data_IF_500976113215
#
_entry.id   IF_500976113215
#
_cell.length_a   1.000
_cell.length_b   1.000
_cell.length_c   1.000
_cell.angle_alpha   90.00
_cell.angle_beta   90.00
_cell.angle_gamma   90.00
#
_symmetry.space_group_name_H-M   'P 1'
#
loop_
_entity.id
_entity.type
_entity.pdbx_description
1 polymer ?
#
# COMPACT_ATOMS: atom_id res chain seq x y z
N UNK A 1 24.34 8.74 -75.70
CA UNK A 1 23.25 7.34 -76.64
C UNK A 1 22.83 6.87 -75.04
N UNK A 2 21.99 6.33 -74.73
CA UNK A 2 20.91 5.34 -75.18
C UNK A 2 20.95 4.42 -74.30
N UNK A 3 19.80 3.75 -72.87
CA UNK A 3 18.73 4.10 -72.64
C UNK A 3 18.56 3.08 -71.53
N UNK A 4 17.72 3.56 -70.41
CA UNK A 4 16.60 3.45 -69.67
C UNK A 4 16.26 1.87 -69.63
N UNK A 5 16.19 1.64 -68.14
CA UNK A 5 14.94 0.93 -67.81
C UNK A 5 14.70 0.72 -66.47
N UNK A 6 13.20 1.28 -66.18
CA UNK A 6 12.88 1.55 -65.12
C UNK A 6 12.24 0.71 -64.33
N UNK A 7 12.19 -0.14 -63.38
CA UNK A 7 11.51 -0.92 -62.74
C UNK A 7 11.22 -0.64 -61.31
N UNK A 8 9.53 -0.38 -61.54
CA UNK A 8 8.96 0.20 -60.09
C UNK A 8 8.62 -1.27 -59.68
N UNK A 9 9.14 -1.72 -58.46
CA UNK A 9 8.36 -2.33 -57.46
C UNK A 9 7.74 -1.61 -56.26
N UNK A 10 5.90 -1.65 -56.34
CA UNK A 10 5.32 -1.29 -55.65
C UNK A 10 4.81 -2.02 -54.72
N UNK A 11 5.46 -2.11 -53.23
CA UNK A 11 5.06 -2.78 -52.32
C UNK A 11 3.64 -2.29 -51.80
N UNK A 12 2.67 -3.25 -51.74
CA UNK A 12 1.50 -2.96 -51.23
C UNK A 12 1.31 -3.85 -50.14
N UNK A 13 1.72 -2.67 -49.26
CA UNK A 13 0.94 -2.76 -47.57
C UNK A 13 -0.30 -3.37 -47.16
N UNK A 14 -0.32 -4.53 -46.97
CA UNK A 14 -2.05 -5.46 -46.67
C UNK A 14 -2.05 -4.45 -45.29
N UNK A 15 -2.57 -3.48 -44.63
CA UNK A 15 -2.86 -3.36 -43.39
C UNK A 15 -3.98 -4.07 -42.65
N UNK A 16 -3.90 -5.03 -42.22
CA UNK A 16 -5.20 -5.97 -41.73
C UNK A 16 -5.80 -5.73 -40.46
N UNK A 17 -6.73 -4.69 -41.06
CA UNK A 17 -7.47 -4.09 -39.47
C UNK A 17 -8.18 -5.08 -38.90
N UNK A 18 -7.74 -5.45 -37.58
CA UNK A 18 -7.93 -6.32 -36.48
C UNK A 18 -9.57 -5.24 -35.62
N UNK A 19 -10.86 -5.22 -36.47
CA UNK A 19 -11.33 -5.03 -35.57
C UNK A 19 -12.03 -5.54 -34.29
N UNK A 20 -11.24 -5.43 -33.20
CA UNK A 20 -11.69 -5.63 -31.92
C UNK A 20 -13.06 -5.47 -31.72
N UNK A 21 -14.44 -6.26 -32.12
CA UNK A 21 -15.70 -6.08 -31.62
C UNK A 21 -15.66 -5.61 -30.06
N UNK A 22 -15.75 -4.94 -29.51
CA UNK A 22 -16.04 -4.79 -27.77
C UNK A 22 -17.62 -5.06 -27.97
N UNK A 23 -17.81 -6.11 -27.95
CA UNK A 23 -19.08 -6.58 -27.25
C UNK A 23 -19.42 -5.70 -25.77
N UNK A 24 -20.55 -4.80 -25.64
CA UNK A 24 -20.53 -4.18 -24.85
C UNK A 24 -21.73 -5.20 -24.22
N UNK A 25 -21.31 -5.71 -22.89
CA UNK A 25 -22.27 -6.17 -21.96
C UNK A 25 -23.61 -5.26 -21.86
N UNK A 26 -25.14 -5.65 -21.61
CA UNK A 26 -25.95 -4.72 -21.49
C UNK A 26 -25.77 -4.67 -20.34
N UNK A 27 -26.56 -2.84 -20.12
CA UNK A 27 -26.44 -2.67 -18.75
C UNK A 27 -28.03 -3.07 -18.03
N UNK A 28 -27.33 -3.43 -16.97
CA UNK A 28 -28.58 -4.77 -16.28
C UNK A 28 -29.47 -2.87 -16.06
N UNK A 29 -30.46 -2.70 -16.31
CA UNK A 29 -31.29 -1.83 -15.78
C UNK A 29 -31.94 -2.69 -14.08
N UNK A 30 -31.66 -2.10 -13.06
CA UNK A 30 -32.20 -2.54 -11.97
C UNK A 30 -33.52 -2.18 -11.58
N UNK A 31 -34.44 -3.16 -11.84
CA UNK A 31 -35.78 -3.10 -11.41
C UNK A 31 -35.57 -3.44 -9.85
N UNK A 32 -35.62 -2.03 -9.25
CA UNK A 32 -35.91 -2.52 -7.72
C UNK A 32 -37.14 -3.41 -6.98
N UNK A 33 -36.24 -4.53 -6.60
CA UNK A 33 -37.68 -5.36 -5.84
C UNK A 33 -36.62 -5.85 -4.77
N UNK A 34 -36.20 -5.49 -3.85
CA UNK A 34 -35.05 -5.70 -2.64
C UNK A 34 -35.73 -7.22 -2.11
N UNK A 35 -34.66 -7.68 -3.05
CA UNK A 35 -34.21 -9.10 -2.47
C UNK A 35 -32.99 -8.75 -1.65
N UNK A 36 -32.93 -9.09 -0.18
CA UNK A 36 -31.50 -9.30 0.38
C UNK A 36 -30.86 -10.43 -0.14
N UNK A 37 -29.78 -9.75 -0.55
CA UNK A 37 -28.80 -10.79 -1.03
C UNK A 37 -28.24 -11.50 -0.42
N UNK A 38 -28.65 -12.76 0.05
CA UNK A 38 -28.25 -13.92 1.62
C UNK A 38 -26.99 -13.77 1.34
N UNK A 39 -26.34 -13.10 2.90
CA UNK A 39 -25.23 -12.97 3.38
C UNK A 39 -24.17 -14.40 2.88
N UNK A 40 -23.61 -14.38 1.74
CA UNK A 40 -22.38 -15.50 2.14
C UNK A 40 -21.97 -15.81 3.38
N UNK A 41 -22.75 -16.79 4.04
CA UNK A 41 -22.47 -16.86 5.53
C UNK A 41 -21.08 -17.73 5.91
N UNK A 42 -20.59 -18.11 5.29
CA UNK A 42 -19.12 -18.70 5.26
C UNK A 42 -18.01 -17.87 4.78
N UNK A 43 -17.83 -16.49 5.02
CA UNK A 43 -16.46 -15.94 4.74
C UNK A 43 -16.02 -15.77 5.85
N UNK A 44 -14.44 -16.65 6.14
CA UNK A 44 -13.84 -17.11 7.07
C UNK A 44 -13.29 -16.07 8.08
N UNK A 45 -12.98 -15.10 6.81
CA UNK A 45 -11.81 -14.68 7.20
C UNK A 45 -11.73 -12.77 8.06
N UNK A 46 -11.19 -12.70 8.63
CA UNK A 46 -12.08 -11.64 10.11
C UNK A 46 -12.33 -12.30 11.40
N UNK A 47 -13.00 -11.35 12.00
CA UNK A 47 -13.62 -11.64 13.69
C UNK A 47 -14.61 -12.33 12.88
N UNK A 48 -15.18 -13.15 14.08
CA UNK A 48 -16.51 -12.86 14.66
C UNK A 48 -17.72 -11.87 15.26
N UNK A 49 -17.01 -10.31 15.30
CA UNK A 49 -17.52 -9.80 16.03
C UNK A 49 -18.94 -9.13 15.28
N UNK A 50 -19.87 -9.00 16.18
CA UNK A 50 -21.53 -8.90 16.01
C UNK A 50 -21.37 -7.93 14.86
N UNK A 51 -22.13 -7.98 13.81
CA UNK A 51 -22.17 -6.92 12.53
C UNK A 51 -22.74 -5.25 13.17
N UNK A 52 -23.17 -5.17 13.98
CA UNK A 52 -23.95 -3.65 14.38
C UNK A 52 -23.24 -2.97 15.39
N UNK A 53 -21.91 -3.67 16.48
CA UNK A 53 -21.31 -2.87 17.82
C UNK A 53 -20.39 -1.92 16.89
N UNK A 54 -20.12 -0.44 17.34
CA UNK A 54 -18.97 0.21 16.94
C UNK A 54 -17.66 -0.84 17.79
N UNK A 55 -16.57 -0.34 17.03
CA UNK A 55 -15.39 -0.74 17.48
C UNK A 55 -13.95 0.13 17.49
N UNK A 56 -13.15 -0.13 17.93
CA UNK A 56 -11.56 0.63 17.64
C UNK A 56 -10.81 -0.22 16.65
N UNK A 57 -9.84 0.63 15.90
CA UNK A 57 -8.53 0.18 15.37
C UNK A 57 -7.89 1.04 15.40
N UNK A 58 -6.63 0.73 15.20
CA UNK A 58 -5.07 1.63 15.70
C UNK A 58 -4.30 1.78 14.16
N UNK A 59 -3.87 2.91 13.32
CA UNK A 59 -3.42 2.97 12.31
C UNK A 59 -1.84 3.88 12.93
N UNK A 60 -0.96 3.48 12.13
CA UNK A 60 0.36 4.10 12.38
C UNK A 60 1.46 3.39 10.83
N UNK A 61 2.36 4.19 10.69
CA UNK A 61 3.39 3.74 9.75
C UNK A 61 4.35 4.96 10.06
N UNK A 62 5.64 4.27 9.08
CA UNK A 62 6.46 5.73 8.60
C UNK A 62 7.54 5.82 10.06
N UNK A 63 7.86 4.58 10.93
CA UNK A 63 8.32 4.91 12.43
C UNK A 63 8.78 3.53 12.41
N UNK A 64 10.26 3.15 12.69
CA UNK A 64 10.67 4.90 13.22
C UNK A 64 12.39 5.22 12.40
N UNK A 65 12.09 6.30 12.09
CA UNK A 65 13.20 7.03 10.97
C UNK A 65 14.26 7.41 12.41
N UNK A 66 14.30 7.32 13.88
CA UNK A 66 15.59 8.05 14.71
C UNK A 66 15.82 6.84 15.81
N UNK A 67 16.89 7.46 16.13
CA UNK A 67 17.14 6.53 17.82
C UNK A 67 15.54 6.87 18.38
N UNK A 68 15.36 8.34 18.68
CA UNK A 68 14.61 8.60 19.46
C UNK A 68 13.26 8.08 19.22
N UNK A 69 12.51 7.83 18.40
CA UNK A 69 11.64 7.36 17.67
C UNK A 69 11.85 6.06 18.05
N UNK A 70 12.96 4.87 18.28
CA UNK A 70 12.95 3.60 18.27
C UNK A 70 13.00 3.30 19.85
N UNK A 71 13.18 4.67 20.79
CA UNK A 71 13.31 4.61 22.39
C UNK A 71 11.99 4.68 22.23
N UNK A 72 10.79 5.62 21.58
CA UNK A 72 9.47 5.78 22.03
C UNK A 72 8.58 4.78 21.70
N UNK A 73 8.75 3.81 20.21
CA UNK A 73 8.01 2.67 20.28
C UNK A 73 7.32 1.84 21.35
N UNK A 74 8.26 1.50 22.37
CA UNK A 74 7.77 1.08 23.80
C UNK A 74 6.25 1.51 23.94
N UNK A 75 6.38 2.82 23.72
CA UNK A 75 5.34 3.93 24.77
C UNK A 75 4.25 4.16 23.97
N UNK A 76 4.70 3.78 22.51
CA UNK A 76 3.23 3.89 21.46
C UNK A 76 2.67 2.50 21.89
N UNK A 77 3.15 1.28 21.84
CA UNK A 77 2.88 0.14 21.87
C UNK A 77 1.98 -0.34 23.38
N UNK A 78 2.36 0.22 24.16
CA UNK A 78 1.74 0.45 25.38
C UNK A 78 0.39 0.98 25.29
N UNK A 79 0.03 2.26 24.92
CA UNK A 79 -0.69 3.10 24.68
C UNK A 79 -1.63 2.91 24.06
N UNK A 80 -1.18 1.58 23.13
CA UNK A 80 -2.37 0.86 22.11
C UNK A 80 -3.07 -0.44 22.83
N UNK A 81 -1.82 -0.87 23.50
CA UNK A 81 -2.38 -2.02 23.93
C UNK A 81 -3.13 -1.47 25.39
N UNK A 82 -3.10 -0.60 26.21
CA UNK A 82 -4.10 0.04 27.15
C UNK A 82 -5.68 0.24 26.48
N UNK A 83 -5.37 0.02 25.26
CA UNK A 83 -7.05 0.55 24.41
C UNK A 83 -7.39 -0.77 24.23
N UNK A 84 -8.88 -0.86 23.57
CA UNK A 84 -9.30 -2.28 23.17
C UNK A 84 -9.50 -1.62 21.66
N UNK A 85 -8.64 -2.39 21.11
CA UNK A 85 -8.43 -2.08 19.69
C UNK A 85 -8.59 -3.49 19.22
N UNK A 86 -9.64 -3.96 17.53
CA UNK A 86 -9.83 -5.09 17.30
C UNK A 86 -8.77 -5.62 16.28
N UNK A 87 -8.00 -4.56 15.77
CA UNK A 87 -6.74 -5.04 15.28
C UNK A 87 -5.66 -3.49 15.22
N UNK A 88 -4.21 -3.43 14.40
CA UNK A 88 -3.62 -2.02 14.42
C UNK A 88 -3.23 -2.79 12.75
N UNK A 89 -2.99 -1.74 12.05
CA UNK A 89 -2.36 -1.82 11.40
C UNK A 89 -0.83 -1.11 10.98
N UNK A 90 0.07 -1.27 10.87
CA UNK A 90 0.97 -0.40 10.28
C UNK A 90 0.88 -0.41 8.27
N UNK A 91 1.34 0.84 8.30
CA UNK A 91 1.16 0.94 6.57
C UNK A 91 2.56 1.25 5.92
N UNK A 92 3.50 0.81 6.04
CA UNK A 92 4.56 0.82 5.34
C UNK A 92 5.87 1.61 6.00
N UNK A 93 7.09 1.21 6.14
CA UNK A 93 8.33 2.19 6.55
C UNK A 93 8.95 2.05 7.63
N UNK A 94 9.48 0.83 7.36
CA UNK A 94 9.93 0.56 8.90
C UNK A 94 11.30 0.93 9.28
N UNK A 95 12.16 2.15 8.54
CA UNK A 95 13.33 2.34 8.57
C UNK A 95 13.09 3.71 7.35
N UNK A 96 13.85 4.76 7.92
CA UNK A 96 13.84 6.25 6.54
C UNK A 96 14.85 5.77 5.17
N UNK A 97 14.20 5.97 4.34
CA UNK A 97 14.50 5.63 2.80
C UNK A 97 16.51 6.03 2.70
N UNK A 98 16.60 6.92 3.23
CA UNK A 98 18.21 6.80 3.09
C UNK A 98 19.06 6.50 4.59
N UNK A 99 20.06 6.35 4.34
CA UNK A 99 21.14 6.11 5.39
C UNK A 99 20.98 4.59 6.32
N UNK A 100 21.38 4.63 7.46
CA UNK A 100 21.26 3.38 8.10
C UNK A 100 20.50 3.36 9.17
N UNK A 101 19.45 2.20 9.99
CA UNK A 101 19.87 1.16 9.01
C UNK A 101 19.08 1.01 7.44
N UNK A 102 19.96 0.45 7.06
CA UNK A 102 19.80 -0.21 5.43
C UNK A 102 18.67 -1.52 5.45
N UNK A 103 18.50 -2.45 4.57
CA UNK A 103 17.94 -3.38 4.40
C UNK A 103 18.51 -4.55 4.57
N UNK A 104 19.89 -4.18 5.03
CA UNK A 104 21.03 -5.27 4.86
C UNK A 104 20.10 -6.03 6.17
N UNK A 105 19.85 -7.40 5.96
CA UNK A 105 19.91 -8.48 6.96
C UNK A 105 21.42 -8.63 8.45
N UNK A 106 22.78 -7.85 7.89
CA UNK A 106 23.10 -7.73 8.47
C UNK A 106 23.86 -6.54 9.29
N UNK A 107 22.77 -5.21 8.80
CA UNK A 107 22.98 -4.10 9.59
C UNK A 107 22.68 -3.80 10.62
N UNK A 108 24.40 -3.79 11.08
CA UNK A 108 24.15 -2.62 12.33
C UNK A 108 24.78 -1.59 12.43
N UNK A 109 24.27 -1.03 12.79
CA UNK A 109 24.58 0.30 13.58
C UNK A 109 25.12 1.51 12.48
N UNK A 110 24.94 1.97 11.68
CA UNK A 110 25.25 2.89 11.37
C UNK A 110 25.51 4.35 12.09
N UNK A 111 26.69 4.78 12.10
CA UNK A 111 27.25 6.53 12.75
C UNK A 111 25.39 6.84 12.65
N UNK A 112 24.89 7.51 13.73
CA UNK A 112 23.36 7.75 13.68
C UNK A 112 22.54 7.54 13.45
N UNK A 113 22.32 5.88 13.25
CA UNK A 113 21.48 4.94 12.90
C UNK A 113 20.98 4.49 14.13
N UNK A 114 20.04 3.85 14.29
CA UNK A 114 19.40 3.03 15.07
C UNK A 114 19.96 1.63 15.75
N UNK A 115 19.78 1.40 17.33
CA UNK A 115 20.49 0.05 17.32
C UNK A 115 19.49 -0.97 17.27
N UNK A 116 19.66 -1.56 16.13
CA UNK A 116 18.90 -3.04 15.75
C UNK A 116 18.89 -4.07 16.81
N UNK A 117 17.83 -4.99 16.53
CA UNK A 117 17.77 -5.98 17.40
C UNK A 117 18.23 -7.38 15.64
N UNK A 118 19.20 -6.93 15.37
CA UNK A 118 19.29 -7.69 14.48
C UNK A 118 18.99 -7.40 13.60
N UNK A 119 18.05 -6.48 12.37
CA UNK A 119 17.74 -5.97 11.10
C UNK A 119 16.54 -5.26 11.78
N UNK A 120 16.17 -4.55 10.33
CA UNK A 120 14.91 -3.32 10.60
C UNK A 120 13.67 -4.55 10.60
N UNK A 121 13.70 -5.59 10.18
CA UNK A 121 12.43 -6.81 9.95
C UNK A 121 12.66 -7.43 10.96
N UNK A 122 13.38 -7.52 11.92
CA UNK A 122 13.41 -8.16 13.03
C UNK A 122 12.67 -7.20 14.18
N UNK A 123 13.34 -5.90 14.06
CA UNK A 123 12.76 -4.93 14.78
C UNK A 123 11.43 -4.83 14.67
N UNK A 124 10.78 -4.49 13.23
CA UNK A 124 9.28 -4.54 13.17
C UNK A 124 8.57 -5.47 13.42
N UNK A 125 9.02 -7.05 13.50
CA UNK A 125 8.23 -8.35 13.93
C UNK A 125 8.25 -8.16 15.62
N UNK A 126 9.04 -7.75 16.17
CA UNK A 126 9.45 -7.62 17.68
C UNK A 126 8.28 -6.81 18.56
N UNK A 127 8.02 -5.24 17.42
CA UNK A 127 7.15 -4.24 17.23
C UNK A 127 5.57 -5.13 17.60
N UNK A 128 5.19 -5.35 16.18
CA UNK A 128 4.05 -6.23 15.54
C UNK A 128 3.88 -7.57 17.14
N UNK A 129 4.89 -8.23 17.72
CA UNK A 129 4.85 -9.44 18.32
C UNK A 129 4.46 -8.89 19.97
N UNK A 130 4.73 -7.48 20.00
CA UNK A 130 4.40 -6.74 21.35
C UNK A 130 3.30 -6.21 20.92
N UNK A 131 2.29 -5.93 20.14
CA UNK A 131 1.11 -5.61 20.54
C UNK A 131 -0.28 -6.81 20.47
N UNK A 132 -0.70 -6.19 21.80
CA UNK A 132 -2.04 -7.27 22.06
C UNK A 132 -3.08 -7.78 21.15
N UNK A 133 -3.46 -6.70 20.70
CA UNK A 133 -4.44 -6.62 19.18
C UNK A 133 -3.80 -7.18 18.20
N UNK A 134 -4.35 -8.40 17.34
CA UNK A 134 -4.04 -8.94 15.86
C UNK A 134 -3.16 -7.47 15.40
N UNK A 135 -2.43 -7.23 14.71
CA UNK A 135 -1.05 -6.65 13.97
C UNK A 135 -1.50 -6.98 12.30
N UNK A 136 -1.14 -5.90 11.92
CA UNK A 136 -1.25 -6.10 10.16
C UNK A 136 -0.46 -5.60 9.63
N UNK A 137 0.64 -5.58 8.76
CA UNK A 137 1.33 -5.12 8.04
C UNK A 137 1.57 -4.66 6.58
N UNK A 138 1.87 -3.70 6.05
CA UNK A 138 1.87 -3.81 4.34
C UNK A 138 3.13 -2.70 4.51
N UNK A 139 4.13 -3.73 3.26
CA UNK A 139 5.53 -2.96 3.23
C UNK A 139 5.47 -1.53 2.33
N UNK A 140 6.16 -0.92 2.74
CA UNK A 140 6.48 0.52 2.55
C UNK A 140 7.89 0.66 1.59
N UNK A 141 8.01 1.56 0.99
CA UNK A 141 8.93 2.30 -0.07
C UNK A 141 10.81 1.49 0.26
N UNK A 142 10.44 2.40 1.69
CA UNK A 142 11.74 2.28 2.53
C UNK A 142 12.09 1.14 3.08
N UNK A 143 11.31 -0.19 2.62
CA UNK A 143 11.67 -1.35 3.27
C UNK A 143 11.94 -2.40 2.13
N UNK A 144 11.61 -2.01 1.11
CA UNK A 144 12.17 -3.27 -0.50
C UNK A 144 12.47 -1.87 -1.57
N UNK A 145 11.96 -1.11 -1.71
CA UNK A 145 12.16 -0.32 -3.02
C UNK A 145 13.56 -0.15 -3.13
N UNK A 146 13.85 0.98 -2.13
CA UNK A 146 14.65 2.27 -1.63
C UNK A 146 15.87 1.24 -1.21
N UNK A 147 15.96 -0.35 -1.45
CA UNK A 147 16.83 -0.87 -0.39
C UNK A 147 18.07 -0.98 -1.07
N UNK A 148 17.62 -0.33 -2.80
CA UNK A 148 18.74 -0.79 -3.89
C UNK A 148 19.16 0.75 -4.22
N UNK A 149 18.59 2.06 -3.14
CA UNK A 149 19.38 3.17 -3.23
C UNK A 149 21.10 3.53 -3.41
N UNK A 150 21.57 4.06 -4.37
CA UNK A 150 22.96 3.88 -4.46
C UNK A 150 23.56 4.74 -3.64
N UNK A 151 22.93 5.47 -2.86
CA UNK A 151 23.14 6.37 -1.34
C UNK A 151 23.55 5.23 -0.40
N UNK A 152 22.43 4.21 -0.27
CA UNK A 152 23.31 3.39 0.71
C UNK A 152 24.72 2.57 0.65
N UNK A 153 25.48 2.53 -0.83
CA UNK A 153 26.96 2.58 -0.87
C UNK A 153 26.63 1.05 -1.15
N UNK A 154 28.00 0.08 0.18
CA UNK A 154 27.70 -1.36 0.45
C UNK A 154 26.81 -1.82 1.18
N UNK A 155 25.85 -1.11 1.73
CA UNK A 155 24.65 -1.61 2.55
C UNK A 155 23.58 -1.80 1.27
N UNK A 156 23.37 -1.12 0.09
CA UNK A 156 22.51 -1.45 -1.10
C UNK A 156 21.95 -3.29 -1.06
N UNK A 157 20.98 -3.39 -1.28
CA UNK A 157 20.30 -4.73 -1.68
C UNK A 157 19.47 -4.62 -3.08
N UNK A 158 19.36 -5.54 -3.81
CA UNK A 158 18.25 -6.04 -4.54
C UNK A 158 16.57 -5.94 -4.02
N UNK A 159 16.26 -4.78 -4.45
CA UNK A 159 14.62 -4.54 -4.22
C UNK A 159 13.63 -5.65 -3.98
N UNK A 160 13.30 -6.31 -4.97
CA UNK A 160 12.70 -7.73 -5.32
C UNK A 160 13.35 -9.17 -3.98
N UNK A 161 14.40 -8.99 -3.89
CA UNK A 161 14.84 -9.88 -3.00
C UNK A 161 14.37 -9.05 -1.32
N UNK A 162 14.57 -8.34 -1.21
CA UNK A 162 14.15 -7.76 0.31
C UNK A 162 12.22 -7.95 0.63
N UNK A 163 11.75 -7.52 -0.65
CA UNK A 163 10.21 -8.13 -0.70
C UNK A 163 10.30 -9.35 -0.76
N UNK A 164 11.10 -10.57 -1.50
CA UNK A 164 10.99 -11.85 -0.71
C UNK A 164 11.34 -12.42 0.41
N UNK A 165 11.87 -11.01 1.19
CA UNK A 165 12.57 -11.57 2.55
C UNK A 165 11.39 -11.08 3.49
N UNK A 166 10.45 -10.28 3.38
CA UNK A 166 9.72 -9.49 4.07
C UNK A 166 8.20 -10.52 4.01
N UNK A 167 8.02 -10.82 2.93
CA UNK A 167 6.95 -12.03 2.30
C UNK A 167 7.29 -13.05 3.18
N UNK A 168 8.08 -13.86 3.04
CA UNK A 168 9.24 -14.84 3.76
C UNK A 168 8.94 -15.23 5.73
N UNK A 169 9.01 -13.59 6.07
CA UNK A 169 8.92 -13.09 7.28
C UNK A 169 7.50 -12.84 8.04
N UNK A 170 7.09 -11.86 7.13
CA UNK A 170 5.47 -11.43 7.73
C UNK A 170 4.46 -11.87 7.06
N UNK A 171 4.67 -12.06 5.91
CA UNK A 171 3.33 -13.15 4.80
C UNK A 171 3.73 -14.49 4.53
N UNK A 172 4.71 -14.97 5.41
CA UNK A 172 4.32 -16.67 5.15
C UNK A 172 3.20 -17.59 5.33
N UNK A 173 2.35 -16.89 6.21
CA UNK A 173 1.01 -17.60 7.05
C UNK A 173 -0.08 -16.66 6.46
N UNK A 174 -1.56 -17.18 6.23
CA UNK A 174 -2.83 -16.32 6.01
C UNK A 174 -3.22 -15.66 7.54
N UNK A 175 -2.32 -15.75 8.69
CA UNK A 175 -2.94 -15.47 9.73
C UNK A 175 -1.80 -13.94 10.13
N UNK A 176 -2.63 -12.86 10.74
CA UNK A 176 -2.03 -11.31 11.06
C UNK A 176 -1.09 -12.30 12.05
N UNK A 177 -0.21 -11.05 12.25
CA UNK A 177 0.77 -10.71 13.74
C UNK A 177 -0.04 -10.52 15.08
N UNK A 178 1.01 -10.06 15.67
CA UNK A 178 0.49 -9.89 17.17
C UNK A 178 0.22 -11.04 18.23
N UNK A 179 0.10 -10.65 19.19
CA UNK A 179 -0.15 -11.65 20.61
C UNK A 179 -1.69 -12.09 20.16
N UNK A 180 -2.73 -11.98 19.85
CA UNK A 180 -3.84 -12.38 18.88
C UNK A 180 -3.91 -12.41 17.77
N UNK A 181 -4.52 -13.32 17.10
CA UNK A 181 -4.89 -13.07 15.46
C UNK A 181 -5.79 -13.88 15.14
N UNK A 182 -5.72 -13.57 13.84
CA UNK A 182 -6.93 -13.89 13.14
C UNK A 182 -7.01 -14.23 11.68
N UNK A 183 -7.73 -15.16 10.75
CA UNK A 183 -7.36 -15.19 9.23
C UNK A 183 -7.79 -14.01 8.64
N UNK A 184 -6.87 -13.93 7.29
CA UNK A 184 -6.81 -13.04 6.28
C UNK A 184 -6.88 -14.18 5.23
N UNK A 185 -8.12 -13.21 4.01
CA UNK A 185 -7.79 -13.61 2.42
C UNK A 185 -6.40 -12.99 1.97
N UNK A 186 -6.03 -14.05 1.25
CA UNK A 186 -4.70 -13.45 0.88
C UNK A 186 -4.75 -13.40 -0.64
N UNK A 187 -3.94 -13.02 -1.75
CA UNK A 187 -4.10 -12.76 -3.18
C UNK A 187 -2.93 -14.20 -3.48
N UNK A 188 -3.74 -14.98 -3.68
CA UNK A 188 -2.34 -16.41 -3.57
C UNK A 188 -2.51 -16.77 -4.67
N UNK A 189 -2.81 -16.36 -6.28
CA UNK A 189 -2.66 -16.24 -7.58
C UNK A 189 -1.18 -15.67 -7.85
N UNK A 190 -0.07 -17.16 -8.62
CA UNK A 190 1.09 -16.01 -8.54
C UNK A 190 1.61 -14.90 -10.03
N UNK A 191 0.84 -13.86 -9.43
CA UNK A 191 0.64 -12.96 -10.78
C UNK A 191 2.17 -11.15 -10.39
N UNK A 192 2.40 -11.68 -8.88
CA UNK A 192 3.70 -10.57 -8.60
C UNK A 192 5.04 -11.40 -9.04
N UNK A 193 5.78 -10.79 -8.87
CA UNK A 193 7.34 -11.30 -9.29
C UNK A 193 7.99 -11.43 -7.84
N UNK A 194 8.75 -12.32 -7.82
CA UNK A 194 9.53 -12.33 -6.72
C UNK A 194 11.11 -12.93 -7.61
N UNK A 195 12.28 -12.44 -6.32
CA UNK A 195 13.78 -13.03 -6.66
C UNK A 195 14.11 -14.52 -6.73
N UNK A 196 14.34 -14.74 -8.10
CA UNK A 196 14.45 -16.38 -8.19
C UNK A 196 16.35 -16.68 -8.25
N UNK A 197 17.25 -15.82 -8.65
CA UNK A 197 18.59 -15.64 -8.61
C UNK A 197 19.11 -14.63 -9.09
N UNK A 198 20.21 -14.22 -8.57
CA UNK A 198 21.00 -12.56 -8.64
C UNK A 198 22.08 -13.15 -8.14
N UNK A 199 23.12 -11.65 -8.08
CA UNK A 199 23.84 -11.34 -6.99
C UNK A 199 22.90 -10.33 -5.93
N UNK A 200 23.47 -10.96 -4.84
CA UNK A 200 23.18 -10.07 -3.55
C UNK A 200 24.19 -9.53 -3.03
N UNK A 201 24.83 -8.60 -3.61
CA UNK A 201 25.85 -7.91 -2.94
C UNK A 201 25.58 -6.25 -3.30
N UNK A 202 27.07 -5.44 -2.21
CA UNK A 202 26.68 -3.72 -2.71
C UNK A 202 26.47 -3.75 -4.05
N UNK A 203 25.35 -2.78 -4.33
CA UNK A 203 25.32 -2.67 -5.92
C UNK A 203 26.27 -1.52 -6.70
N UNK A 204 27.32 -1.29 -5.67
CA UNK A 204 28.58 -0.30 -6.10
C UNK A 204 29.17 0.04 -7.21
N UNK A 205 28.84 -0.78 -8.24
CA UNK A 205 29.28 -1.05 -9.24
C UNK A 205 28.66 -1.29 -10.40
N UNK A 206 27.14 -0.33 -10.60
CA UNK A 206 26.50 -0.75 -11.20
C UNK A 206 26.67 0.18 -12.76
N UNK A 207 27.48 0.35 -13.21
CA UNK A 207 27.89 0.10 -14.31
C UNK A 207 27.57 -1.02 -15.23
N UNK A 208 27.27 -2.14 -14.79
CA UNK A 208 26.93 -3.55 -14.89
C UNK A 208 25.82 -3.74 -14.55
N UNK A 209 24.95 -4.43 -15.49
CA UNK A 209 23.41 -4.78 -15.58
C UNK A 209 23.40 -5.71 -14.88
N UNK A 210 22.75 -5.52 -13.54
CA UNK A 210 22.52 -6.70 -12.80
C UNK A 210 21.34 -7.68 -13.68
N UNK A 211 21.51 -8.79 -13.74
CA UNK A 211 21.22 -9.52 -14.49
C UNK A 211 20.70 -10.46 -12.99
N UNK A 212 19.26 -9.82 -12.75
CA UNK A 212 18.65 -11.15 -11.49
C UNK A 212 17.59 -12.13 -12.54
N UNK A 213 16.98 -13.13 -12.31
CA UNK A 213 15.99 -13.81 -12.61
C UNK A 213 14.56 -13.66 -11.83
N UNK A 214 13.75 -13.11 -12.61
CA UNK A 214 12.10 -13.36 -11.94
C UNK A 214 11.87 -14.78 -11.86
N UNK A 215 10.98 -14.81 -10.77
CA UNK A 215 9.65 -15.99 -10.63
C UNK A 215 8.61 -15.70 -10.78
N UNK A 216 7.30 -16.21 -11.02
CA UNK A 216 5.81 -15.74 -10.47
C UNK A 216 5.68 -15.93 -9.32
N UNK A 217 4.82 -15.67 -8.71
CA UNK A 217 4.93 -15.80 -7.21
C UNK A 217 3.18 -15.10 -6.71
N UNK A 218 3.19 -15.57 -5.49
CA UNK A 218 1.81 -14.39 -4.77
C UNK A 218 2.08 -13.68 -4.36
N UNK A 219 1.27 -12.24 -4.41
CA UNK A 219 1.42 -11.34 -3.84
C UNK A 219 0.95 -11.29 -2.37
N UNK A 220 1.54 -11.96 -1.71
CA UNK A 220 1.18 -12.53 -0.41
C UNK A 220 1.18 -11.37 0.67
N UNK A 221 1.50 -10.38 0.11
CA UNK A 221 1.35 -9.15 1.36
C UNK A 221 0.06 -8.09 1.27
N UNK A 222 -0.91 -8.31 -0.29
CA UNK A 222 -1.99 -7.96 -0.30
C UNK A 222 -3.48 -8.94 0.50
N UNK A 223 -3.70 -8.64 1.51
CA UNK A 223 -4.60 -9.26 2.39
C UNK A 223 -6.35 -8.29 2.21
N UNK A 224 -6.94 -9.56 2.77
CA UNK A 224 -8.17 -8.36 3.01
C UNK A 224 -9.43 -9.49 3.71
N UNK A 225 -9.67 -8.92 4.52
CA UNK A 225 -10.79 -9.61 6.42
C UNK A 225 -11.75 -8.37 6.14
N UNK A 226 -12.83 -8.99 6.96
CA UNK A 226 -13.87 -8.56 7.81
C UNK A 226 -13.74 -8.42 8.95
N UNK A 227 -14.78 -6.82 9.42
CA UNK A 227 -15.15 -7.26 11.16
C UNK A 227 -15.82 -6.14 10.91
N UNK A 228 -16.93 -6.62 11.30
CA UNK A 228 -18.58 -5.71 11.98
C UNK A 228 -19.05 -5.41 10.57
N UNK A 229 -19.16 -5.83 9.63
CA UNK A 229 -19.40 -5.77 8.51
C UNK A 229 -18.85 -4.72 7.23
N UNK A 230 -17.72 -4.36 8.12
CA UNK A 230 -16.67 -3.65 6.89
C UNK A 230 -15.63 -4.44 6.63
N UNK A 231 -15.15 -4.21 5.23
CA UNK A 231 -13.93 -5.02 4.45
C UNK A 231 -13.04 -3.71 4.60
N UNK A 232 -11.87 -4.63 4.92
CA UNK A 232 -10.49 -3.77 5.05
C UNK A 232 -9.36 -4.70 3.98
N UNK A 233 -8.73 -4.15 3.44
CA UNK A 233 -7.72 -4.92 2.28
C UNK A 233 -6.27 -3.84 2.70
N UNK A 234 -5.41 -4.50 2.79
CA UNK A 234 -3.91 -3.83 1.67
C UNK A 234 -3.45 -4.14 0.43
N UNK A 235 -2.90 -3.08 0.29
CA UNK A 235 -2.69 -2.93 -0.88
C UNK A 235 -1.11 -2.84 -1.57
N UNK A 236 -0.14 -3.53 -1.67
CA UNK A 236 1.47 -2.76 -2.09
C UNK A 236 1.24 -2.11 -3.11
N UNK A 237 1.44 -0.78 -3.00
CA UNK A 237 1.31 0.39 -3.47
C UNK A 237 2.14 1.10 -2.53
N UNK A 238 3.61 1.23 -3.21
CA UNK A 238 4.64 2.21 -2.61
C UNK A 238 4.72 3.35 -3.39
N UNK A 239 5.61 4.18 -2.50
CA UNK A 239 6.46 5.44 -2.97
C UNK A 239 7.25 5.49 -3.92
N UNK A 240 8.16 6.19 -3.90
CA UNK A 240 8.93 6.27 -5.48
C UNK A 240 8.70 6.16 -6.85
N UNK A 241 7.31 6.90 -7.10
CA UNK A 241 6.17 5.97 -8.12
C UNK A 241 6.38 4.94 -8.45
N UNK A 242 5.94 4.36 -6.95
CA UNK A 242 5.82 2.41 -7.30
C UNK A 242 7.00 2.09 -8.13
N UNK A 243 7.86 2.37 -7.82
CA UNK A 243 9.44 1.32 -8.02
C UNK A 243 9.24 1.65 -9.95
N UNK A 244 9.36 2.84 -9.71
CA UNK A 244 9.57 3.84 -11.35
C UNK A 244 10.37 5.02 -11.00
N UNK A 245 10.59 5.53 -9.90
CA UNK A 245 11.22 6.72 -10.08
C UNK A 245 12.73 6.63 -9.42
N UNK A 246 12.74 5.48 -8.70
CA UNK A 246 13.85 5.23 -7.55
C UNK A 246 15.16 4.98 -8.56
N UNK A 247 16.73 5.30 -7.73
CA UNK A 247 17.81 4.78 -8.65
C UNK A 247 18.03 3.82 -9.61
N UNK A 248 16.80 2.87 -9.72
CA UNK A 248 16.83 1.38 -10.35
C UNK A 248 15.58 0.80 -10.11
N UNK A 249 14.66 1.55 -11.42
CA UNK A 249 13.67 1.28 -11.54
C UNK A 249 13.24 0.38 -12.38
N UNK A 250 11.85 -0.77 -11.72
CA UNK A 250 11.81 -2.13 -12.37
C UNK A 250 10.13 -2.11 -13.00
N UNK A 251 10.53 -2.04 -13.92
CA UNK A 251 9.10 -1.59 -15.05
C UNK A 251 8.39 -2.82 -15.03
N UNK A 252 9.51 -4.26 -15.04
CA UNK A 252 8.67 -5.51 -14.94
C UNK A 252 7.57 -5.81 -14.12
N UNK A 253 8.55 -5.58 -12.61
CA UNK A 253 7.94 -6.05 -11.80
C UNK A 253 6.92 -4.87 -11.03
N UNK A 254 6.66 -3.49 -11.06
CA UNK A 254 5.82 -2.58 -11.46
C UNK A 254 4.76 -3.53 -12.10
N UNK A 255 4.83 -3.09 -13.34
CA UNK A 255 3.87 -3.79 -14.65
C UNK A 255 2.75 -4.71 -13.68
N UNK A 256 3.63 -5.82 -13.40
CA UNK A 256 3.20 -7.25 -12.72
C UNK A 256 2.42 -7.01 -11.12
N UNK A 257 3.24 -6.01 -10.28
CA UNK A 257 2.08 -6.08 -9.43
C UNK A 257 1.17 -4.91 -9.27
N UNK A 258 1.19 -3.94 -10.07
CA UNK A 258 0.15 -2.89 -10.04
C UNK A 258 -1.29 -3.66 -10.94
N UNK A 259 -1.17 -4.53 -11.81
CA UNK A 259 -2.46 -5.53 -12.39
C UNK A 259 -2.78 -6.29 -11.43
N UNK A 260 -1.72 -6.61 -10.76
CA UNK A 260 -2.21 -7.53 -9.42
C UNK A 260 -3.12 -6.50 -8.34
N UNK A 261 -2.83 -5.63 -7.95
CA UNK A 261 -2.99 -4.25 -7.11
C UNK A 261 -4.61 -4.04 -7.50
N UNK A 262 -4.38 -3.85 -8.96
CA UNK A 262 -5.90 -2.93 -9.43
C UNK A 262 -7.24 -4.58 -9.26
N UNK A 263 -6.50 -5.47 -9.30
CA UNK A 263 -7.30 -7.02 -9.44
C UNK A 263 -7.78 -7.33 -8.36
N UNK A 264 -6.92 -6.99 -7.05
CA UNK A 264 -7.35 -7.07 -5.86
C UNK A 264 -8.37 -6.27 -5.17
N UNK A 265 -8.44 -4.59 -5.20
CA UNK A 265 -9.36 -3.54 -5.34
C UNK A 265 -10.39 -3.93 -5.70
N UNK A 266 -10.36 -4.19 -6.86
CA UNK A 266 -11.80 -4.89 -7.83
C UNK A 266 -12.33 -5.82 -6.90
N UNK A 267 -11.94 -6.81 -6.63
CA UNK A 267 -12.14 -8.10 -6.58
C UNK A 267 -12.34 -7.72 -4.68
N UNK A 268 -12.04 -6.83 -4.06
CA UNK A 268 -12.45 -6.65 -2.66
C UNK A 268 -13.51 -5.69 -2.75
N UNK A 269 -13.98 -4.80 -3.41
CA UNK A 269 -15.48 -4.30 -3.67
C UNK A 269 -16.43 -5.15 -3.56
N UNK A 270 -16.19 -6.10 -4.61
CA UNK A 270 -17.26 -7.10 -4.97
C UNK A 270 -17.18 -8.09 -3.96
N UNK A 271 -15.97 -8.60 -3.42
CA UNK A 271 -16.37 -9.29 -2.08
C UNK A 271 -17.29 -8.76 -1.11
N UNK A 272 -16.85 -6.90 -1.16
CA UNK A 272 -17.62 -6.31 -0.08
C UNK A 272 -19.18 -5.94 -0.53
N UNK A 273 -19.37 -6.18 -1.37
CA UNK A 273 -20.82 -6.28 -2.06
C UNK A 273 -21.91 -7.65 -1.65
N UNK A 274 -20.93 -8.61 -2.25
CA UNK A 274 -21.41 -10.23 -1.84
C UNK A 274 -21.54 -10.31 -0.25
N UNK A 275 -20.98 -10.01 0.76
CA UNK A 275 -20.88 -10.22 1.85
C UNK A 275 -22.19 -9.40 2.61
N UNK A 276 -22.78 -8.02 1.70
CA UNK A 276 -23.20 -6.43 1.97
C UNK A 276 -22.51 -5.94 3.26
N UNK A 277 -21.02 -5.56 3.12
CA UNK A 277 -20.11 -4.44 3.86
C UNK A 277 -21.10 -3.13 3.43
N UNK A 278 -20.89 -2.49 4.94
CA UNK A 278 -21.49 -1.37 4.62
C UNK A 278 -20.44 -0.24 4.09
N UNK A 279 -19.36 -0.62 4.57
CA UNK A 279 -17.46 0.45 3.72
C UNK A 279 -16.85 -0.72 3.36
N UNK A 280 -15.83 -0.37 3.27
CA UNK A 280 -14.62 -0.92 2.82
C UNK A 280 -13.27 0.14 2.88
N UNK A 281 -12.56 -0.18 3.47
CA UNK A 281 -11.21 0.69 4.01
C UNK A 281 -9.98 -0.01 3.29
N UNK A 282 -8.89 0.31 2.11
CA UNK A 282 -7.92 0.06 1.96
C UNK A 282 -6.76 0.75 2.67
N UNK A 283 -5.45 -0.01 2.81
CA UNK A 283 -4.31 0.53 3.36
C UNK A 283 -3.03 0.44 2.35
N UNK A 284 -2.46 1.45 2.16
CA UNK A 284 -1.14 0.99 1.68
C UNK A 284 0.19 1.83 1.98
N UNK A 285 1.11 2.12 1.96
CA UNK A 285 1.81 2.96 1.96
C UNK A 285 1.88 4.55 1.47
N UNK A 286 1.92 4.36 -0.33
CA UNK A 286 2.19 5.44 -0.81
C UNK A 286 1.54 6.35 -0.46
N UNK A 287 1.64 7.72 -0.65
CA UNK A 287 0.67 8.78 -1.11
C UNK A 287 0.51 9.10 -3.01
N UNK A 288 -0.06 8.75 -3.62
CA UNK A 288 -0.06 8.66 -4.73
C UNK A 288 -0.29 10.14 -5.45
N UNK A 289 -0.88 11.22 -4.62
CA UNK A 289 -0.95 12.65 -4.95
C UNK A 289 -2.39 12.13 -5.49
N UNK A 290 -3.34 13.63 -5.03
CA UNK A 290 -4.74 13.03 -5.59
C UNK A 290 -5.43 14.71 -5.51
N UNK A 291 -4.30 15.60 -5.86
CA UNK A 291 -4.76 16.96 -6.60
C UNK A 291 -3.67 18.11 -6.64
N UNK A 292 -3.89 19.10 -6.92
CA UNK A 292 -2.92 20.61 -7.22
C UNK A 292 -2.27 20.65 -6.43
N UNK A 293 -3.27 20.80 -5.23
CA UNK A 293 -2.74 21.63 -3.82
C UNK A 293 -1.97 20.92 -3.04
N UNK A 294 -1.40 19.34 -3.04
CA UNK A 294 -0.78 19.13 -2.27
C UNK A 294 0.68 19.63 -1.63
N UNK A 295 0.36 20.34 -0.58
CA UNK A 295 1.63 20.67 0.07
C UNK A 295 2.94 20.10 0.32
N UNK A 296 2.54 18.48 0.29
CA UNK A 296 3.17 17.25 1.00
C UNK A 296 4.43 16.94 -0.35
N UNK A 297 5.19 15.93 -0.13
CA UNK A 297 5.94 15.71 -1.46
C UNK A 297 5.31 14.36 -2.85
N UNK A 298 4.17 14.38 -2.27
CA UNK A 298 3.56 13.41 -2.64
C UNK A 298 2.99 14.28 -4.55
N UNK A 299 3.35 13.59 -5.45
CA UNK A 299 2.99 13.94 -7.02
C UNK A 299 1.84 14.69 -6.65
N UNK A 300 1.95 16.08 -7.85
CA UNK A 300 0.85 16.65 -7.92
C UNK A 300 -0.11 16.13 -9.09
N UNK A 301 -1.31 16.26 -9.02
CA UNK A 301 -2.22 15.49 -10.15
C UNK A 301 -3.50 16.51 -10.36
N UNK A 302 -3.98 16.92 -11.40
CA UNK A 302 -5.03 16.91 -11.87
C UNK A 302 -6.36 16.23 -11.36
N UNK A 303 -6.78 17.00 -10.21
CA UNK A 303 -7.73 16.33 -9.43
C UNK A 303 -8.96 15.50 -10.28
N UNK A 304 -9.29 16.03 -11.68
CA UNK A 304 -10.74 15.55 -12.13
C UNK A 304 -10.16 14.64 -13.13
N UNK A 305 -8.90 14.55 -13.86
CA UNK A 305 -8.55 13.45 -14.85
C UNK A 305 -7.02 12.55 -14.17
N UNK A 306 -6.55 12.87 -12.93
CA UNK A 306 -6.23 11.59 -12.23
C UNK A 306 -4.48 11.64 -13.10
N UNK A 307 -4.38 12.48 -13.94
CA UNK A 307 -3.08 12.81 -14.64
C UNK A 307 -1.93 13.36 -13.39
N UNK A 308 -0.75 12.78 -13.42
CA UNK A 308 0.53 13.66 -12.94
C UNK A 308 0.42 14.84 -13.29
N UNK A 309 0.74 15.83 -13.08
CA UNK A 309 1.08 17.47 -13.74
C UNK A 309 2.13 17.81 -13.19
N UNK A 310 3.10 16.84 -12.20
CA UNK A 310 4.01 17.57 -11.71
C UNK A 310 5.37 17.47 -12.86
N UNK A 311 6.12 18.35 -13.59
CA UNK A 311 6.64 18.23 -14.45
C UNK A 311 8.02 18.34 -13.77
N UNK A 312 8.67 18.05 -13.09
CA UNK A 312 9.97 17.39 -11.98
C UNK A 312 9.98 15.25 -12.33
N UNK A 313 8.66 15.16 -12.80
CA UNK A 313 8.59 13.74 -12.15
C UNK A 313 7.98 12.96 -13.97
N UNK A 314 8.97 12.19 -14.46
CA UNK A 314 8.52 12.07 -15.64
C UNK A 314 7.82 10.75 -15.84
N UNK A 315 7.35 10.22 -14.76
CA UNK A 315 6.96 8.89 -14.64
C UNK A 315 5.53 8.52 -14.20
N UNK A 316 4.48 8.79 -13.63
CA UNK A 316 3.27 8.05 -13.32
C UNK A 316 2.91 6.86 -13.00
N UNK A 317 3.37 5.91 -11.77
CA UNK A 317 3.48 4.96 -10.92
C UNK A 317 2.02 4.61 -11.22
N UNK A 318 0.50 5.92 -10.57
CA UNK A 318 -0.44 5.27 -9.89
C UNK A 318 -1.33 5.99 -11.07
N UNK A 319 -1.34 6.45 -11.56
CA UNK A 319 -2.27 7.35 -12.38
C UNK A 319 -3.32 5.62 -12.81
N UNK A 320 -3.07 4.80 -13.17
CA UNK A 320 -3.93 3.08 -13.73
C UNK A 320 -4.46 3.18 -12.06
N UNK A 321 -3.99 3.16 -11.55
CA UNK A 321 -4.83 2.47 -10.34
C UNK A 321 -5.56 3.33 -9.34
N UNK A 322 -5.50 4.76 -9.50
CA UNK A 322 -6.64 5.97 -8.69
C UNK A 322 -7.79 6.03 -9.87
N UNK A 323 -7.77 5.87 -11.36
CA UNK A 323 -8.68 5.76 -11.97
C UNK A 323 -9.28 4.87 -11.98
N UNK A 324 -8.95 3.49 -11.67
CA UNK A 324 -9.65 2.46 -11.38
C UNK A 324 -10.34 2.46 -9.75
N UNK A 325 -9.76 2.84 -8.56
CA UNK A 325 -10.28 3.13 -7.39
C UNK A 325 -11.48 4.26 -7.45
N UNK A 326 -11.09 5.41 -8.45
CA UNK A 326 -12.26 6.42 -8.43
C UNK A 326 -13.33 5.41 -9.06
N UNK A 327 -13.18 5.03 -10.04
CA UNK A 327 -14.74 4.30 -10.27
C UNK A 327 -15.04 3.32 -9.33
N UNK A 328 -14.86 2.62 -8.74
CA UNK A 328 -14.98 1.29 -8.04
C UNK A 328 -15.89 1.72 -6.59
N UNK A 329 -15.39 3.05 -6.39
CA UNK A 329 -15.46 4.24 -5.44
C UNK A 329 -16.54 4.51 -5.31
N UNK A 330 -17.47 4.96 -6.81
CA UNK A 330 -18.17 5.53 -7.54
C UNK A 330 -19.50 4.59 -7.44
N UNK A 331 -19.18 2.90 -8.03
CA UNK A 331 -19.89 2.37 -8.42
C UNK A 331 -20.38 1.52 -6.99
N UNK A 332 -19.59 1.73 -5.99
CA UNK A 332 -20.01 1.05 -4.73
C UNK A 332 -20.66 1.72 -3.60
N UNK A 333 -20.89 3.44 -3.92
CA UNK A 333 -21.81 3.89 -3.29
C UNK A 333 -21.78 4.30 -1.73
N UNK A 334 -20.78 3.46 -0.90
CA UNK A 334 -20.76 3.48 0.35
C UNK A 334 -19.71 3.73 1.01
N UNK A 335 -19.11 4.12 2.25
CA UNK A 335 -18.02 4.49 2.73
C UNK A 335 -17.28 4.08 2.22
N UNK A 336 -16.00 4.63 1.93
CA UNK A 336 -14.61 4.30 1.59
C UNK A 336 -13.55 5.20 2.12
N UNK A 337 -12.74 4.66 2.77
CA UNK A 337 -11.58 5.17 3.15
C UNK A 337 -10.12 4.64 2.64
N UNK A 338 -9.25 5.41 1.89
CA UNK A 338 -7.88 4.71 1.63
C UNK A 338 -7.25 5.57 2.44
N UNK A 339 -6.18 4.63 3.36
CA UNK A 339 -5.55 4.81 4.46
C UNK A 339 -3.58 4.65 3.79
N UNK A 340 -3.12 5.83 4.00
CA UNK A 340 -1.42 5.74 3.63
C UNK A 340 -0.90 6.76 4.46
N UNK A 341 0.42 6.33 4.46
CA UNK A 341 1.62 6.66 4.62
C UNK A 341 2.66 8.06 4.17
N UNK A 342 4.05 7.68 3.94
CA UNK A 342 4.93 8.23 2.93
C UNK A 342 5.19 9.50 2.71
N UNK A 343 4.29 10.61 3.24
CA UNK A 343 4.26 12.21 2.80
C UNK A 343 4.27 12.46 4.48
N UNK A 344 4.00 11.56 5.75
CA UNK A 344 4.51 11.96 6.90
C UNK A 344 3.27 13.74 7.20
N UNK A 345 2.06 13.53 6.19
CA UNK A 345 1.94 14.85 6.84
C UNK A 345 0.24 14.15 7.49
N UNK A 346 -0.35 14.21 8.13
CA UNK A 346 -1.54 14.06 8.76
C UNK A 346 -2.51 14.51 8.42
N UNK A 347 -3.48 14.07 7.77
CA UNK A 347 -4.88 14.86 7.16
C UNK A 347 -5.77 13.76 6.99
N UNK A 348 -7.12 14.30 7.19
CA UNK A 348 -8.31 13.56 6.99
C UNK A 348 -9.36 13.98 6.02
N UNK A 349 -9.78 13.94 4.72
CA UNK A 349 -10.12 14.79 3.73
C UNK A 349 -10.87 14.08 2.93
N UNK A 350 -11.42 14.64 1.41
CA UNK A 350 -12.01 13.81 1.15
C UNK A 350 -11.52 14.55 -0.90
N UNK A 351 -10.45 14.42 -0.78
CA UNK A 351 -9.80 15.05 -1.97
C UNK A 351 -10.71 14.66 -3.41
N UNK A 352 -11.19 13.33 -3.81
CA UNK A 352 -11.31 12.67 -4.78
C UNK A 352 -12.71 13.81 -5.98
N UNK A 353 -12.20 13.52 -7.01
CA UNK A 353 -13.67 14.22 -8.00
C UNK A 353 -13.79 12.98 -9.09
N UNK A 354 -15.00 13.10 -9.56
CA UNK A 354 -15.52 12.31 -10.25
C UNK A 354 -14.99 13.05 -11.93
N UNK A 355 -14.99 12.18 -13.37
CA UNK A 355 -14.92 12.83 -14.19
C UNK A 355 -15.30 14.35 -14.99
N UNK A 356 -16.77 14.56 -14.16
CA UNK A 356 -17.37 15.92 -14.05
C UNK A 356 -16.67 17.25 -13.48
N UNK A 357 -15.93 16.84 -12.43
CA UNK A 357 -15.20 17.65 -11.45
C UNK A 357 -15.85 17.76 -10.16
N UNK A 358 -17.24 16.52 -10.19
CA UNK A 358 -17.83 16.89 -8.61
C UNK A 358 -17.32 16.12 -7.71
N UNK A 359 -17.15 16.40 -6.04
CA UNK A 359 -16.80 15.51 -5.11
C UNK A 359 -17.50 14.49 -5.09
N UNK A 360 -16.51 13.49 -4.89
CA UNK A 360 -17.23 11.72 -4.50
C UNK A 360 -17.07 11.60 -2.88
N UNK A 361 -18.04 12.39 -2.48
CA UNK A 361 -18.32 12.70 -1.26
C UNK A 361 -18.32 11.34 -0.44
N UNK A 362 -18.75 10.13 -0.85
CA UNK A 362 -17.93 8.39 0.23
C UNK A 362 -16.65 8.46 -0.25
N UNK A 363 -15.84 9.23 -1.08
CA UNK A 363 -14.33 8.36 -0.45
C UNK A 363 -13.74 9.69 0.65
N UNK A 364 -13.62 9.09 1.25
CA UNK A 364 -12.14 9.54 2.24
C UNK A 364 -11.16 8.98 2.51
N UNK A 365 -9.65 9.98 2.10
CA UNK A 365 -8.50 10.11 2.40
C UNK A 365 -8.18 10.19 3.83
N UNK A 366 -7.47 9.19 4.20
CA UNK A 366 -6.21 9.32 5.91
C UNK A 366 -5.01 9.01 5.27
N UNK A 367 -4.02 10.18 6.02
CA UNK A 367 -2.82 9.88 6.12
C UNK A 367 -2.48 9.75 7.51
N UNK A 368 -1.56 8.96 7.60
CA UNK A 368 -0.93 8.89 9.24
C UNK A 368 0.02 9.83 9.40
N UNK A 369 0.42 9.70 10.89
CA UNK A 369 1.49 10.46 11.02
C UNK A 369 2.53 10.74 10.55
N UNK A 370 3.66 9.56 10.59
CA UNK A 370 4.65 9.05 9.97
C UNK A 370 5.87 9.20 10.48
N UNK A 371 6.79 10.33 9.98
CA UNK A 371 8.31 10.23 11.04
C UNK A 371 7.92 12.34 10.54
N UNK A 372 7.27 12.75 11.50
CA UNK A 372 6.44 14.01 11.36
C UNK A 372 7.52 14.97 12.30
N UNK A 373 8.56 14.40 13.25
CA UNK A 373 9.20 15.20 14.17
C UNK A 373 10.27 14.05 14.75
N UNK A 374 11.15 13.81 13.66
CA UNK A 374 12.17 13.17 14.30
C UNK A 374 13.06 12.97 15.11
N UNK A 375 13.56 14.34 15.40
CA UNK A 375 14.81 14.92 16.68
C UNK A 375 13.50 14.07 17.72
N UNK A 376 12.09 14.94 18.16
CA UNK A 376 11.99 14.97 19.35
C UNK A 376 11.64 13.46 19.40
N UNK A 377 11.51 12.28 18.74
CA UNK A 377 11.20 11.10 18.81
C UNK A 377 9.29 10.81 18.97
N UNK A 378 8.59 11.74 18.27
CA UNK A 378 6.95 11.50 18.11
C UNK A 378 6.99 10.12 17.50
N UNK A 379 6.05 9.47 18.15
CA UNK A 379 5.67 8.08 17.72
C UNK A 379 4.12 7.95 18.12
N UNK A 380 3.26 9.35 16.96
CA UNK A 380 2.15 9.15 17.14
C UNK A 380 1.15 8.16 16.21
N UNK A 381 0.00 7.83 16.86
CA UNK A 381 -0.93 6.97 15.88
C UNK A 381 -2.41 7.29 15.69
N UNK A 382 -2.94 6.84 14.89
CA UNK A 382 -4.30 6.93 14.84
C UNK A 382 -5.25 5.84 14.84
N UNK A 383 -5.88 6.74 16.15
CA UNK A 383 -7.48 5.51 16.40
C UNK A 383 -8.97 5.94 15.38
N UNK A 384 -8.87 5.10 14.40
CA UNK A 384 -10.18 4.95 14.12
C UNK A 384 -11.44 4.03 14.64
N UNK A 385 -12.34 5.21 15.30
CA UNK A 385 -13.52 4.65 15.84
C UNK A 385 -14.46 4.06 14.59
N UNK A 386 -15.27 2.87 14.38
CA UNK A 386 -15.81 2.51 13.46
C UNK A 386 -17.59 2.28 13.93
N UNK A 387 -17.80 2.57 13.51
CA UNK A 387 -19.36 2.54 13.90
C UNK A 387 -20.66 2.33 11.98
N UNK A 388 -20.44 0.64 11.85
CA UNK A 388 -21.20 0.29 10.98
C UNK A 388 -22.83 0.66 10.82
N UNK A 389 -23.41 0.85 12.14
CA UNK A 389 -24.67 2.02 11.87
C UNK A 389 -24.68 3.61 11.46
N UNK A 390 -23.41 3.74 12.17
CA UNK A 390 -23.42 5.23 11.20
C UNK A 390 -23.12 5.61 9.83
N UNK A 391 -23.81 6.51 9.12
CA UNK A 391 -23.80 7.19 7.76
C UNK A 391 -22.09 7.12 7.68
N UNK A 392 -21.22 7.62 8.06
CA UNK A 392 -19.60 7.65 7.49
C UNK A 392 -19.30 7.05 7.93
N UNK A 393 -19.61 5.65 8.67
CA UNK A 393 -18.89 4.71 9.53
C UNK A 393 -17.40 4.74 10.11
N UNK A 394 -16.48 5.36 9.80
CA UNK A 394 -15.34 6.12 9.94
C UNK A 394 -15.53 7.45 10.89
N UNK A 395 -14.77 7.94 12.01
CA UNK A 395 -14.23 8.83 12.68
C UNK A 395 -12.90 8.40 13.60
N UNK A 396 -12.19 9.61 13.32
CA UNK A 396 -10.91 10.05 13.57
C UNK A 396 -10.29 10.17 14.53
N UNK A 397 -9.28 9.57 15.58
CA UNK A 397 -9.07 10.91 16.50
C UNK A 397 -7.59 9.94 17.25
N UNK A 398 -6.84 11.55 17.14
CA UNK A 398 -5.40 11.57 17.09
C UNK A 398 -4.84 11.29 18.50
N UNK A 399 -3.87 10.31 18.35
CA UNK A 399 -2.93 9.64 19.83
C UNK A 399 -1.74 10.30 19.55
N UNK A 400 -1.71 11.16 20.56
CA UNK A 400 -0.20 12.11 21.02
C UNK A 400 0.35 11.06 22.09
N UNK A 401 1.45 10.27 21.54
CA UNK A 401 2.17 9.49 22.59
C UNK A 401 2.73 10.36 23.81
N UNK A 402 2.68 10.30 25.12
CA UNK A 402 3.52 10.90 25.74
C UNK A 402 4.32 10.08 26.52
N UNK A 403 5.68 10.25 26.31
CA UNK A 403 6.61 9.53 25.92
C UNK A 403 7.17 9.07 27.43
N UNK A 404 7.66 10.59 27.75
CA UNK A 404 7.78 10.88 28.93
C UNK A 404 7.16 10.42 30.55
N UNK A 405 6.14 9.45 29.97
CA UNK A 405 5.42 8.62 31.25
C UNK A 405 5.45 7.10 31.26
N UNK A 406 6.95 6.93 30.61
CA UNK A 406 7.54 5.51 30.98
C UNK A 406 9.19 5.63 31.49
N UNK A 407 9.23 6.96 31.83
CA UNK A 407 10.10 7.14 32.41
C UNK A 407 9.97 7.06 34.26
N UNK A 408 10.99 6.27 35.17
CA UNK A 408 10.25 6.11 36.39
C UNK A 408 11.00 7.22 36.96
#
# INVERSE_FOLDING_TARGET
>A
MNWKWILNLRTVWTVVAITLAATALPAQTNNGNGNAYGKNKNYPYGTNQTSSRPYSIGLWGDLPYSQSQADAIPAMIEDMNSQDLVFTVQDGDLRQGSGVPSCAENSSNGAGGIVDLGNIYQRGLSYFNALRAPAIFTPGDNDWTDCDRASLGSESRNSLRMLSYERSLFFSTPKTLGQTQFLQEVQSTPTCKGFLTGTDGPLADRTKTETFTYTDVACSENRRWIVGNVMYATLDIQGSCDNLCDDYPDPVEHAARMAADIAWMQGTFQTAIDQGCVAVMFISQADPGWDDTDATRAPTRNAQTLVEDDAAKATDGYGDFLRALRSEVIAFGKPVAYVNGDSHYFRVDKPLLDTAGKRVVNFTRVETFGDHQPFLGDVNWLKVNVDPSSREVFSYETQIVNRDALVP
#
